data_IF_985040189767
#
_entry.id   IF_985040189767
#
_cell.length_a   1.000
_cell.length_b   1.000
_cell.length_c   1.000
_cell.angle_alpha   90.00
_cell.angle_beta   90.00
_cell.angle_gamma   90.00
#
_symmetry.space_group_name_H-M   'P 1'
#
loop_
_entity.id
_entity.type
_entity.pdbx_description
1 polymer ?
#
# COMPACT_ATOMS: atom_id res chain seq x y z
N UNK A 1 1.82 12.42 29.06
CA UNK A 1 0.25 12.70 28.91
C UNK A 1 -0.41 11.33 28.60
N UNK A 2 -1.54 11.05 28.97
CA UNK A 2 -2.01 9.90 28.39
C UNK A 2 -2.72 10.35 26.86
N UNK A 3 -2.54 9.33 25.75
CA UNK A 3 -2.57 10.00 24.67
C UNK A 3 -3.04 8.39 23.59
N UNK A 4 -3.89 8.38 22.98
CA UNK A 4 -4.13 7.90 21.80
C UNK A 4 -3.26 8.33 20.83
N UNK A 5 -2.40 7.51 20.07
CA UNK A 5 -1.69 8.11 18.97
C UNK A 5 -1.89 7.70 17.28
N UNK A 6 -2.40 6.28 17.81
CA UNK A 6 -2.70 5.61 16.43
C UNK A 6 -3.67 4.98 16.34
N UNK A 7 -4.83 4.59 15.10
CA UNK A 7 -6.27 4.23 15.18
C UNK A 7 -6.60 2.95 13.95
N UNK A 8 -6.18 2.06 13.59
CA UNK A 8 -7.19 1.20 12.79
C UNK A 8 -7.94 0.59 12.98
N UNK A 9 -9.05 0.03 11.64
CA UNK A 9 -10.07 -0.49 11.55
C UNK A 9 -9.59 -1.58 10.81
N UNK A 10 -9.69 -3.39 11.18
CA UNK A 10 -9.23 -4.52 10.42
C UNK A 10 -10.68 -5.02 10.31
N UNK A 11 -10.50 -6.13 9.38
CA UNK A 11 -11.54 -6.81 9.47
C UNK A 11 -10.65 -8.56 10.07
N UNK A 12 -11.79 -9.10 10.97
CA UNK A 12 -10.95 -9.83 11.64
C UNK A 12 -10.70 -10.96 10.96
N UNK A 13 -10.96 -11.57 10.04
CA UNK A 13 -10.78 -12.93 9.37
C UNK A 13 -9.29 -13.22 8.84
N UNK A 14 -8.58 -12.09 8.25
CA UNK A 14 -7.52 -11.75 7.53
C UNK A 14 -6.74 -10.89 7.97
N UNK A 15 -7.01 -9.96 8.81
CA UNK A 15 -6.22 -8.81 9.27
C UNK A 15 -6.37 -7.26 8.08
N UNK A 16 -7.06 -7.79 7.20
CA UNK A 16 -7.22 -6.72 5.97
C UNK A 16 -7.62 -5.19 7.03
N UNK A 17 -6.89 -4.52 6.63
CA UNK A 17 -6.72 -3.28 6.95
C UNK A 17 -8.37 -2.59 6.42
N UNK A 18 -8.78 -1.84 6.81
CA UNK A 18 -10.46 -1.41 6.48
C UNK A 18 -9.88 0.25 6.32
N UNK A 19 -9.92 0.62 7.28
CA UNK A 19 -9.30 2.28 7.55
C UNK A 19 -8.18 2.59 8.56
N UNK A 20 -7.53 3.50 8.65
CA UNK A 20 -7.12 3.58 9.67
C UNK A 20 -6.44 5.47 9.92
N UNK A 21 -5.73 5.36 11.29
CA UNK A 21 -5.47 7.32 11.09
C UNK A 21 -4.59 7.43 10.44
N UNK A 22 -4.14 8.75 9.90
CA UNK A 22 -3.20 9.18 9.03
C UNK A 22 -2.30 9.84 9.81
N UNK A 23 -2.00 9.61 10.68
CA UNK A 23 -0.86 10.19 11.35
C UNK A 23 1.01 10.14 11.76
N UNK A 24 1.71 10.76 11.97
CA UNK A 24 3.12 11.05 11.20
C UNK A 24 3.85 11.21 12.12
N UNK A 25 4.05 9.81 13.16
CA UNK A 25 4.88 9.63 14.27
C UNK A 25 6.03 9.07 13.61
N UNK A 26 7.41 9.64 14.02
CA UNK A 26 8.97 9.39 13.07
C UNK A 26 9.90 8.63 14.23
N UNK A 27 8.68 8.36 15.71
CA UNK A 27 9.34 7.42 16.47
C UNK A 27 9.63 5.94 16.24
N UNK A 28 11.13 5.43 16.43
CA UNK A 28 11.10 4.32 16.23
C UNK A 28 10.89 3.33 16.55
N UNK A 29 10.19 3.19 18.00
CA UNK A 29 9.66 2.63 18.83
C UNK A 29 8.37 2.80 18.43
N UNK A 30 7.56 3.59 17.58
CA UNK A 30 6.05 3.60 17.59
C UNK A 30 6.11 3.06 16.28
N UNK A 31 7.19 3.12 15.07
CA UNK A 31 7.07 1.97 14.38
C UNK A 31 6.98 0.72 13.72
N UNK A 32 7.67 0.30 15.30
CA UNK A 32 7.75 -0.92 15.73
C UNK A 32 6.52 -1.30 16.18
N UNK A 33 6.11 -0.96 17.15
CA UNK A 33 4.50 -1.44 17.65
C UNK A 33 3.78 -1.08 16.48
N UNK A 34 3.91 -0.30 15.47
CA UNK A 34 2.89 -0.72 14.11
C UNK A 34 3.17 -1.53 13.67
N UNK A 35 4.47 -2.02 13.33
CA UNK A 35 4.55 -3.77 12.84
C UNK A 35 4.17 -4.43 13.22
N UNK A 36 4.02 -4.40 15.22
CA UNK A 36 3.59 -5.38 15.83
C UNK A 36 2.10 -5.78 16.17
N UNK A 37 1.14 -4.31 15.12
CA UNK A 37 -0.30 -4.24 15.51
C UNK A 37 -0.68 -5.20 14.30
N UNK A 38 0.42 -4.90 13.10
CA UNK A 38 0.06 -5.81 11.84
C UNK A 38 0.14 -6.85 11.80
N UNK A 39 1.15 -7.59 12.57
CA UNK A 39 0.90 -8.73 13.44
C UNK A 39 0.36 -9.33 13.79
N UNK A 40 -0.60 -8.65 14.89
CA UNK A 40 -1.72 -8.97 15.66
C UNK A 40 -2.72 -9.01 15.13
N UNK A 41 -2.78 -8.26 14.13
CA UNK A 41 -4.64 -7.94 13.19
C UNK A 41 -4.62 -9.08 12.39
N UNK A 42 -3.56 -10.00 11.94
CA UNK A 42 -3.86 -11.10 11.04
C UNK A 42 -4.00 -12.33 12.31
N UNK A 43 -3.77 -12.54 13.31
CA UNK A 43 -3.80 -13.26 14.39
C UNK A 43 -5.48 -13.14 15.09
N UNK A 44 -5.84 -11.89 15.56
CA UNK A 44 -7.09 -11.57 15.49
C UNK A 44 -7.97 -13.32 15.98
N UNK A 45 -8.80 -13.64 14.70
CA UNK A 45 -9.50 -14.97 14.81
C UNK A 45 -8.91 -16.02 15.77
N UNK A 46 -7.34 -15.87 16.56
CA UNK A 46 -6.87 -16.96 17.78
C UNK A 46 -7.08 -16.37 18.63
N UNK A 47 -7.42 -15.29 19.20
CA UNK A 47 -7.99 -14.49 20.53
C UNK A 47 -9.14 -13.92 20.54
N UNK A 48 -8.92 -13.76 21.80
CA UNK A 48 -10.83 -13.41 22.06
C UNK A 48 -11.60 -12.09 21.59
N UNK A 49 -12.30 -11.59 21.76
CA UNK A 49 -12.88 -10.43 21.82
C UNK A 49 -12.20 -9.01 21.87
N UNK A 50 -11.51 -9.46 23.05
CA UNK A 50 -10.88 -7.96 23.51
C UNK A 50 -9.31 -8.13 24.00
N UNK A 51 -8.55 -7.62 23.48
CA UNK A 51 -7.28 -7.55 24.38
C UNK A 51 -6.48 -6.45 24.27
N UNK A 52 -5.07 -6.66 24.98
CA UNK A 52 -3.57 -6.13 25.03
C UNK A 52 -2.84 -6.33 24.82
N UNK A 53 -1.56 -5.75 24.05
CA UNK A 53 0.23 -6.06 23.98
C UNK A 53 0.62 -4.77 24.62
N UNK A 54 1.65 -4.98 25.25
CA UNK A 54 2.40 -4.12 25.91
C UNK A 54 3.86 -3.65 25.63
N UNK A 55 3.95 -2.66 25.03
CA UNK A 55 5.47 -2.31 24.79
C UNK A 55 6.14 -1.65 25.81
N UNK A 56 7.46 -1.16 25.14
CA UNK A 56 8.16 -0.30 26.52
C UNK A 56 7.49 1.15 26.33
N UNK A 57 7.53 1.57 25.37
CA UNK A 57 6.42 3.21 25.86
C UNK A 57 5.43 3.70 24.90
N UNK A 58 4.42 2.07 24.35
CA UNK A 58 3.62 2.08 24.42
C UNK A 58 2.33 0.93 23.94
N UNK A 59 1.40 0.81 24.53
CA UNK A 59 0.83 -0.41 24.66
C UNK A 59 -0.25 -0.50 23.30
N UNK A 60 -0.68 -1.66 22.74
CA UNK A 60 -1.49 -1.77 21.53
C UNK A 60 -2.70 -2.43 22.49
N UNK A 61 -4.00 -2.34 21.77
CA UNK A 61 -5.54 -2.22 22.04
C UNK A 61 -6.22 -2.91 21.38
N UNK A 62 -6.76 -4.09 21.47
CA UNK A 62 -8.01 -4.37 20.26
C UNK A 62 -9.28 -4.92 20.83
N UNK A 63 -10.53 -4.24 19.92
CA UNK A 63 -11.73 -4.61 20.57
C UNK A 63 -12.11 -5.28 19.10
N UNK A 64 -12.75 -6.71 18.83
CA UNK A 64 -13.51 -7.32 17.88
C UNK A 64 -14.76 -7.68 17.97
N UNK A 65 -15.43 -7.26 17.25
CA UNK A 65 -17.05 -7.52 17.20
C UNK A 65 -17.55 -8.03 15.78
N UNK A 66 -18.70 -8.47 15.56
CA UNK A 66 -19.03 -8.34 14.23
C UNK A 66 -18.24 -8.45 13.04
N UNK A 67 -17.04 -9.32 13.05
CA UNK A 67 -16.12 -9.71 11.92
C UNK A 67 -15.19 -8.57 11.69
N UNK A 68 -15.31 -7.29 12.81
CA UNK A 68 -14.46 -6.32 12.77
C UNK A 68 -14.11 -6.35 13.78
N UNK A 69 -12.84 -5.62 13.53
CA UNK A 69 -11.91 -5.30 14.74
C UNK A 69 -11.12 -3.62 14.52
N UNK A 70 -11.17 -2.90 15.61
CA UNK A 70 -10.83 -1.81 15.88
C UNK A 70 -9.23 -2.18 16.95
N UNK A 71 -8.73 -1.64 16.91
CA UNK A 71 -7.34 -1.57 17.21
C UNK A 71 -6.66 0.34 17.33
N UNK A 72 -5.89 0.49 18.41
CA UNK A 72 -5.09 1.29 18.39
C UNK A 72 -3.58 1.28 19.20
N UNK A 73 -3.08 2.74 18.76
CA UNK A 73 -1.81 2.43 19.32
C UNK A 73 -1.68 3.93 20.66
N UNK A 74 -1.64 3.21 21.88
CA UNK A 74 -1.02 4.58 22.84
C UNK A 74 -0.22 4.63 23.43
N UNK A 75 -0.13 5.99 24.75
CA UNK A 75 0.82 5.79 25.24
C UNK A 75 0.49 4.81 26.33
N UNK A 76 2.08 4.56 27.02
CA UNK A 76 1.66 3.88 28.22
C UNK A 76 0.92 4.06 29.50
N UNK A 77 0.98 5.70 29.93
CA UNK A 77 -0.02 5.91 30.68
C UNK A 77 -1.67 6.25 30.33
N UNK A 78 -1.92 5.77 29.51
CA UNK A 78 -3.41 5.52 28.86
C UNK A 78 -4.63 4.59 29.25
N UNK A 79 -5.33 5.21 30.23
CA UNK A 79 -6.13 4.25 31.06
C UNK A 79 -6.77 3.43 30.11
N UNK A 80 -6.68 1.89 29.81
CA UNK A 80 -7.34 1.26 29.45
C UNK A 80 -8.37 0.84 29.08
N UNK A 81 -9.79 1.34 29.94
CA UNK A 81 -10.77 1.41 29.88
C UNK A 81 -11.63 2.80 29.30
N UNK A 82 -10.25 3.88 29.02
CA UNK A 82 -10.42 5.07 28.18
C UNK A 82 -10.06 4.51 26.72
N UNK A 83 -9.26 3.77 26.46
CA UNK A 83 -9.36 2.90 25.35
C UNK A 83 -10.23 2.41 24.75
N UNK A 84 -10.63 1.06 25.69
CA UNK A 84 -11.93 0.20 25.41
C UNK A 84 -13.10 0.77 24.88
N UNK A 85 -13.53 2.24 25.79
CA UNK A 85 -14.61 2.96 25.24
C UNK A 85 -14.02 4.03 24.01
N UNK A 86 -12.87 4.15 23.21
CA UNK A 86 -12.34 4.78 22.14
C UNK A 86 -12.85 3.37 21.05
N UNK A 87 -12.23 2.73 21.64
CA UNK A 87 -12.43 1.97 20.60
C UNK A 87 -13.87 1.19 20.13
N UNK A 88 -14.60 1.03 21.39
CA UNK A 88 -16.11 0.60 20.99
C UNK A 88 -16.97 1.67 20.24
N UNK A 89 -16.58 3.17 20.20
CA UNK A 89 -17.10 4.37 19.88
C UNK A 89 -16.66 4.63 18.41
N UNK A 90 -15.48 3.89 17.91
CA UNK A 90 -15.20 3.84 16.55
C UNK A 90 -15.48 2.30 15.90
N UNK A 91 -15.73 1.50 16.40
CA UNK A 91 -16.59 0.39 15.94
C UNK A 91 -18.50 0.66 15.63
N UNK A 92 -19.03 1.29 16.51
CA UNK A 92 -20.50 1.60 16.25
C UNK A 92 -20.48 2.33 15.28
N UNK A 93 -19.50 3.83 15.16
CA UNK A 93 -19.50 4.04 13.81
C UNK A 93 -19.46 4.27 12.42
N UNK A 94 -18.35 2.42 12.35
CA UNK A 94 -18.04 1.60 11.82
C UNK A 94 -18.82 1.34 10.72
N UNK A 95 -19.47 0.43 11.66
CA UNK A 95 -20.73 -0.86 11.34
C UNK A 95 -22.20 0.27 10.99
N UNK A 96 -22.12 1.36 11.39
CA UNK A 96 -23.30 2.31 10.98
C UNK A 96 -23.13 2.86 10.14
N UNK A 97 -21.64 2.92 9.52
CA UNK A 97 -21.51 3.75 8.06
C UNK A 97 -21.34 2.88 7.28
N UNK A 98 -20.81 1.80 7.18
CA UNK A 98 -20.75 0.78 6.12
C UNK A 98 -21.33 -0.28 6.39
N UNK A 99 -21.78 -1.05 4.95
CA UNK A 99 -22.74 -2.66 5.44
C UNK A 99 -22.06 -3.82 5.77
N UNK A 100 -22.66 -4.73 6.27
CA UNK A 100 -21.67 -5.89 6.34
C UNK A 100 -21.09 -6.62 5.04
N UNK A 101 -22.32 -6.55 4.18
CA UNK A 101 -21.45 -7.26 3.12
C UNK A 101 -20.17 -6.60 1.71
N UNK A 102 -20.49 -5.24 2.36
CA UNK A 102 -19.26 -4.53 1.45
C UNK A 102 -18.10 -4.59 1.85
N UNK A 103 -18.15 -4.85 3.79
CA UNK A 103 -16.58 -5.11 4.34
C UNK A 103 -16.05 -6.24 4.21
N UNK A 104 -17.57 -7.18 4.03
CA UNK A 104 -17.04 -9.11 3.75
C UNK A 104 -16.12 -8.96 2.52
N UNK A 105 -16.69 -8.04 1.64
CA UNK A 105 -16.15 -8.25 -0.13
C UNK A 105 -14.82 -7.67 -0.63
N UNK A 106 -14.60 -6.65 0.28
CA UNK A 106 -13.32 -5.62 0.31
C UNK A 106 -12.18 -6.82 0.25
N UNK A 107 -11.09 -5.95 -1.13
CA UNK A 107 -10.15 -7.03 -1.17
C UNK A 107 -8.70 -6.17 -1.24
N UNK A 108 -9.28 -4.57 -1.19
CA UNK A 108 -8.03 -3.34 -1.24
C UNK A 108 -7.80 -3.44 0.29
N UNK A 109 -6.68 -3.21 0.84
CA UNK A 109 -5.92 -2.72 1.90
C UNK A 109 -6.76 -0.98 2.02
N UNK A 110 -7.04 -0.48 2.79
CA UNK A 110 -8.11 0.56 3.23
C UNK A 110 -8.95 1.31 2.12
N UNK A 111 -9.52 -0.06 2.21
CA UNK A 111 -10.77 0.26 1.22
C UNK A 111 -12.34 1.34 1.77
N UNK A 112 -11.74 1.73 2.86
CA UNK A 112 -12.97 2.53 3.59
C UNK A 112 -11.86 4.10 4.16
N UNK A 113 -11.07 4.68 3.27
CA UNK A 113 -10.13 5.62 3.46
C UNK A 113 -10.88 6.59 4.17
N UNK A 114 -12.29 7.22 3.77
CA UNK A 114 -12.87 8.39 4.34
C UNK A 114 -13.31 8.43 5.59
N UNK A 115 -13.22 6.95 6.24
CA UNK A 115 -13.66 7.16 8.46
C UNK A 115 -12.23 7.29 8.20
N UNK A 116 -11.29 7.56 7.76
CA UNK A 116 -10.02 8.23 8.70
C UNK A 116 -10.59 9.46 9.26
N UNK A 117 -11.24 10.71 8.62
CA UNK A 117 -12.01 11.84 9.63
C UNK A 117 -12.60 12.05 10.93
N UNK A 118 -13.47 10.38 10.64
CA UNK A 118 -14.45 10.42 12.05
C UNK A 118 -13.45 9.31 12.71
N UNK A 119 -11.94 8.87 12.93
CA UNK A 119 -11.65 8.68 13.49
C UNK A 119 -10.62 9.43 13.70
N UNK A 120 -9.80 10.42 13.41
CA UNK A 120 -9.33 11.70 13.59
C UNK A 120 -10.24 12.65 14.62
N UNK A 121 -11.68 12.73 14.57
CA UNK A 121 -12.82 13.43 15.26
C UNK A 121 -12.82 12.69 16.33
N UNK A 122 -12.75 11.71 16.60
CA UNK A 122 -13.26 10.82 17.71
C UNK A 122 -11.82 10.46 18.58
N UNK A 123 -11.00 10.41 17.98
CA UNK A 123 -9.40 10.31 18.64
C UNK A 123 -9.10 11.57 19.35
N UNK A 124 -8.89 12.91 18.69
CA UNK A 124 -9.06 14.66 19.33
C UNK A 124 -10.30 14.08 20.27
N UNK A 125 -11.31 13.88 20.54
CA UNK A 125 -12.39 14.02 21.15
C UNK A 125 -12.03 13.27 22.52
N UNK A 126 -11.57 11.93 22.74
CA UNK A 126 -10.70 11.42 23.43
C UNK A 126 -9.50 11.28 24.29
N UNK A 127 -8.56 11.67 23.48
CA UNK A 127 -7.35 13.07 24.16
C UNK A 127 -7.45 14.57 24.66
N UNK A 128 -8.27 14.80 24.12
CA UNK A 128 -8.34 16.35 24.67
C UNK A 128 -10.17 16.15 26.09
N UNK A 129 -11.29 15.38 25.79
CA UNK A 129 -12.01 15.42 26.93
C UNK A 129 -11.38 15.37 28.37
N UNK A 130 -12.15 15.88 28.93
CA UNK A 130 -11.69 15.60 30.70
C UNK A 130 -12.59 14.54 31.27
N UNK A 131 -11.61 13.50 32.11
CA UNK A 131 -12.22 12.34 32.50
C UNK A 131 -13.70 12.51 33.43
N UNK A 132 -14.24 13.78 33.47
CA UNK A 132 -15.62 14.52 33.97
C UNK A 132 -16.71 14.47 33.29
N UNK A 133 -16.54 14.21 31.68
CA UNK A 133 -17.52 14.40 30.56
C UNK A 133 -17.75 12.89 30.03
N UNK A 134 -16.72 12.13 30.95
CA UNK A 134 -16.95 10.86 29.94
C UNK A 134 -17.20 9.80 31.18
N UNK A 135 -18.36 10.11 31.86
CA UNK A 135 -18.07 8.66 32.99
C UNK A 135 -18.72 7.63 32.98
N UNK A 136 -19.78 8.18 32.35
CA UNK A 136 -21.21 7.31 32.05
C UNK A 136 -20.86 5.91 31.36
N UNK A 137 -20.06 6.34 30.17
CA UNK A 137 -19.12 4.88 29.42
C UNK A 137 -17.85 4.43 30.13
N UNK A 138 -17.27 5.37 30.87
CA UNK A 138 -16.26 5.02 31.12
C UNK A 138 -16.47 3.84 32.22
N UNK A 139 -17.32 4.04 33.34
CA UNK A 139 -17.61 3.59 34.63
C UNK A 139 -17.96 2.08 34.00
N UNK A 140 -19.21 1.99 32.43
CA UNK A 140 -19.49 0.56 32.28
C UNK A 140 -18.38 -0.11 32.18
N UNK A 141 -17.79 0.46 31.24
CA UNK A 141 -16.35 -0.02 30.62
C UNK A 141 -15.55 -0.92 31.47
N UNK A 142 -15.08 0.09 32.52
CA UNK A 142 -14.26 -0.55 34.11
C UNK A 142 -15.04 -1.69 34.83
N UNK A 143 -16.27 -1.56 34.66
CA UNK A 143 -16.88 -2.52 35.48
C UNK A 143 -16.84 -3.81 34.85
N UNK A 144 -16.71 -3.83 33.54
CA UNK A 144 -16.81 -4.68 32.21
C UNK A 144 -15.31 -5.25 32.39
N UNK A 145 -14.23 -4.32 32.35
CA UNK A 145 -12.78 -4.99 32.15
C UNK A 145 -12.71 -5.89 33.85
N UNK A 146 -13.11 -5.35 34.78
CA UNK A 146 -13.22 -6.03 35.99
C UNK A 146 -13.93 -7.41 36.09
N UNK A 147 -14.79 -7.52 35.21
CA UNK A 147 -15.24 -9.03 35.08
C UNK A 147 -14.83 -9.76 33.89
N UNK A 148 -14.00 -9.19 33.03
CA UNK A 148 -13.53 -9.33 31.80
C UNK A 148 -12.60 -8.91 31.37
N UNK A 149 -11.34 -9.04 31.88
CA UNK A 149 -9.88 -8.49 31.79
C UNK A 149 -9.29 -8.74 30.55
N UNK A 150 -9.04 -8.01 29.47
CA UNK A 150 -8.79 -7.78 28.17
C UNK A 150 -7.20 -9.41 28.49
N UNK A 151 -6.79 -9.91 27.46
CA UNK A 151 -6.04 -10.98 27.27
C UNK A 151 -4.86 -10.68 26.61
N UNK A 152 -3.90 -10.51 28.04
CA UNK A 152 -2.85 -10.10 28.28
C UNK A 152 -1.78 -10.76 26.85
N UNK A 153 -0.98 -10.31 25.93
CA UNK A 153 0.09 -10.64 24.34
C UNK A 153 1.04 -10.16 25.14
N UNK A 154 2.07 -11.44 24.84
CA UNK A 154 3.37 -10.94 25.20
C UNK A 154 4.01 -10.60 24.24
N UNK A 155 4.70 -9.35 24.11
CA UNK A 155 5.59 -9.23 22.47
C UNK A 155 6.88 -9.80 22.23
N UNK A 156 7.06 -10.56 23.21
CA UNK A 156 8.55 -11.52 23.30
C UNK A 156 8.11 -12.64 22.82
N UNK A 157 8.69 -13.10 21.53
CA UNK A 157 7.98 -14.49 20.71
C UNK A 157 7.68 -13.51 19.34
N UNK A 158 8.21 -12.65 18.84
CA UNK A 158 7.89 -12.38 17.60
C UNK A 158 9.06 -12.45 16.34
N UNK A 159 10.42 -13.08 16.80
CA UNK A 159 11.20 -13.30 16.04
C UNK A 159 11.52 -15.06 16.04
N UNK A 160 11.54 -15.89 15.22
CA UNK A 160 12.04 -17.30 14.91
C UNK A 160 11.06 -18.14 15.38
N UNK A 161 10.20 -19.00 14.84
CA UNK A 161 9.53 -20.28 14.70
C UNK A 161 9.28 -20.50 13.49
N UNK A 162 10.25 -20.81 12.58
CA UNK A 162 9.96 -22.28 11.68
C UNK A 162 10.12 -23.23 12.04
N UNK A 163 9.27 -24.14 12.21
CA UNK A 163 9.21 -25.68 12.25
C UNK A 163 8.23 -26.01 13.14
N UNK A 164 7.56 -26.79 12.63
CA UNK A 164 6.20 -28.22 13.36
C UNK A 164 5.42 -27.76 14.69
N UNK A 165 4.13 -27.34 14.63
CA UNK A 165 2.96 -28.41 14.88
C UNK A 165 1.42 -27.86 14.04
N UNK A 166 0.77 -29.03 14.02
CA UNK A 166 -0.38 -29.36 14.08
C UNK A 166 -1.30 -28.82 12.38
N UNK A 167 -0.92 -29.99 11.75
CA UNK A 167 -2.94 -30.77 11.68
C UNK A 167 -3.66 -29.92 10.45
N UNK A 168 -3.30 -29.92 9.50
CA UNK A 168 -4.32 -30.01 8.18
C UNK A 168 -5.25 -30.55 8.16
N UNK A 169 -6.53 -29.60 8.57
CA UNK A 169 -7.90 -30.22 7.89
C UNK A 169 -7.53 -29.31 6.03
N UNK A 170 -7.65 -29.66 5.08
CA UNK A 170 -7.55 -28.70 4.32
C UNK A 170 -8.81 -27.77 3.36
N UNK A 171 -8.81 -26.65 4.04
CA UNK A 171 -10.16 -26.06 3.42
C UNK A 171 -8.69 -25.43 2.30
N UNK A 172 -9.12 -25.22 0.92
CA UNK A 172 -8.77 -24.54 0.11
C UNK A 172 -9.38 -23.14 0.19
N UNK A 173 -8.52 -22.21 0.56
CA UNK A 173 -8.62 -20.80 0.07
C UNK A 173 -7.81 -20.59 -1.06
N UNK A 174 -7.53 -20.39 -1.95
CA UNK A 174 -6.39 -20.02 -2.89
C UNK A 174 -5.91 -18.49 -2.14
N UNK A 175 -4.59 -18.27 -2.22
CA UNK A 175 -4.33 -16.73 -1.48
C UNK A 175 -4.39 -15.82 -3.06
N UNK A 176 -4.90 -15.04 -2.83
CA UNK A 176 -4.89 -13.72 -3.24
C UNK A 176 -3.24 -13.58 -3.77
N UNK A 177 -2.67 -13.47 -5.36
CA UNK A 177 -1.53 -13.31 -5.69
C UNK A 177 -1.02 -11.79 -5.30
N UNK A 178 -0.48 -11.96 -4.28
CA UNK A 178 0.61 -10.51 -3.49
C UNK A 178 1.79 -10.08 -4.40
N UNK A 179 1.43 -10.20 -5.79
CA UNK A 179 2.29 -9.62 -6.73
C UNK A 179 2.69 -8.68 -6.31
N UNK A 180 4.08 -8.83 -5.46
CA UNK A 180 5.41 -7.71 -5.51
C UNK A 180 6.34 -7.76 -6.85
N UNK A 181 6.26 -6.57 -7.50
CA UNK A 181 7.79 -6.64 -8.20
C UNK A 181 8.91 -7.29 -7.22
N UNK A 182 10.25 -7.44 -8.00
CA UNK A 182 11.16 -7.40 -7.49
C UNK A 182 11.77 -6.32 -6.98
N UNK A 183 12.55 -5.79 -5.87
CA UNK A 183 13.49 -4.66 -5.82
C UNK A 183 14.01 -4.59 -7.29
N UNK A 184 14.56 -2.90 -7.75
CA UNK A 184 14.83 -2.05 -8.82
C UNK A 184 16.20 -2.77 -8.71
N UNK A 185 16.79 -3.68 -9.71
CA UNK A 185 17.83 -3.87 -10.26
C UNK A 185 18.67 -2.42 -10.50
N UNK A 186 20.70 -2.44 -9.94
CA UNK A 186 21.20 -1.06 -10.57
C UNK A 186 21.11 -0.64 -12.11
N UNK A 187 21.25 -2.27 -13.08
CA UNK A 187 20.62 -2.49 -14.76
C UNK A 187 19.42 -1.54 -14.68
N UNK A 188 18.06 -1.47 -13.72
CA UNK A 188 16.84 -1.23 -13.56
C UNK A 188 17.04 0.15 -13.76
N UNK A 189 17.60 0.65 -12.60
CA UNK A 189 17.74 2.32 -12.32
C UNK A 189 18.35 3.02 -13.74
N UNK A 190 19.67 2.54 -14.22
CA UNK A 190 19.96 2.89 -15.00
C UNK A 190 19.31 2.91 -16.72
N UNK A 191 18.60 1.60 -17.08
CA UNK A 191 17.25 1.58 -17.80
C UNK A 191 16.78 2.87 -17.86
N UNK A 192 15.87 2.77 -16.57
CA UNK A 192 14.85 3.74 -16.39
C UNK A 192 15.67 5.19 -16.66
N UNK A 193 16.64 5.38 -16.02
CA UNK A 193 17.21 6.92 -16.33
C UNK A 193 17.30 7.45 -18.00
N UNK A 194 17.95 5.60 -18.70
CA UNK A 194 18.11 6.35 -20.11
C UNK A 194 16.65 6.72 -20.71
N UNK A 195 16.08 5.98 -20.73
CA UNK A 195 14.35 5.94 -21.04
C UNK A 195 13.53 6.82 -20.50
N UNK A 196 13.68 7.59 -19.28
CA UNK A 196 13.49 8.88 -19.33
C UNK A 196 13.72 9.76 -20.08
N UNK A 197 15.52 10.08 -20.08
CA UNK A 197 16.72 10.88 -21.24
C UNK A 197 15.72 10.80 -22.34
N UNK A 198 15.55 9.44 -22.83
CA UNK A 198 15.15 9.63 -24.39
C UNK A 198 13.66 10.17 -24.54
N UNK A 199 12.65 9.90 -23.17
CA UNK A 199 11.30 10.64 -22.85
C UNK A 199 11.68 12.41 -23.37
N UNK A 200 12.08 12.51 -22.37
CA UNK A 200 12.93 14.21 -22.51
C UNK A 200 13.61 14.71 -23.61
N UNK A 201 14.23 14.03 -24.45
CA UNK A 201 14.62 14.03 -25.54
C UNK A 201 13.99 14.32 -27.07
N UNK A 202 12.95 13.24 -27.00
CA UNK A 202 12.17 13.30 -27.85
C UNK A 202 11.01 14.78 -27.73
N UNK A 203 10.57 14.81 -26.47
CA UNK A 203 9.73 15.89 -26.35
C UNK A 203 10.06 17.34 -26.67
N UNK A 204 11.81 17.49 -26.35
CA UNK A 204 12.34 18.57 -26.84
C UNK A 204 12.40 19.00 -27.83
N UNK A 205 13.04 17.91 -29.25
CA UNK A 205 12.53 17.94 -29.91
C UNK A 205 11.69 18.25 -30.70
N UNK A 206 10.41 17.43 -30.49
CA UNK A 206 8.84 17.60 -31.06
C UNK A 206 8.85 19.27 -30.56
N UNK A 207 8.76 19.55 -29.45
CA UNK A 207 8.59 21.08 -29.19
C UNK A 207 9.13 22.26 -30.03
N UNK A 208 10.32 22.02 -30.24
CA UNK A 208 11.16 22.84 -31.21
C UNK A 208 10.59 23.05 -32.23
N UNK A 209 10.81 21.26 -33.19
CA UNK A 209 9.81 21.59 -34.51
C UNK A 209 8.57 22.23 -34.36
N UNK A 210 7.50 21.35 -33.49
CA UNK A 210 6.88 22.39 -33.09
C UNK A 210 6.03 24.10 -33.43
N UNK A 211 6.82 24.86 -32.70
CA UNK A 211 7.06 26.07 -32.29
C UNK A 211 7.99 26.58 -33.72
N UNK A 212 8.56 26.26 -34.73
CA UNK A 212 8.72 26.45 -36.19
C UNK A 212 8.01 25.76 -36.82
N UNK A 213 7.08 25.03 -36.85
CA UNK A 213 6.03 24.64 -37.49
C UNK A 213 4.66 25.38 -37.36
N UNK A 214 4.65 26.34 -36.30
CA UNK A 214 3.71 26.97 -36.33
C UNK A 214 3.87 28.40 -37.37
N UNK A 215 4.82 28.20 -38.64
CA UNK A 215 4.67 29.06 -39.23
C UNK A 215 4.55 28.19 -40.83
N UNK A 216 4.53 26.84 -40.98
CA UNK A 216 4.31 26.12 -42.30
C UNK A 216 2.97 25.16 -42.01
N UNK A 217 2.68 24.87 -43.35
CA UNK A 217 1.35 23.99 -43.15
C UNK A 217 1.61 22.70 -43.39
N UNK A 218 0.39 22.30 -42.81
CA UNK A 218 0.14 20.23 -42.84
C UNK A 218 1.09 19.29 -42.64
N UNK A 219 2.26 19.64 -43.73
CA UNK A 219 3.26 18.29 -43.62
C UNK A 219 4.22 18.05 -42.26
N UNK A 220 4.49 19.09 -41.31
CA UNK A 220 5.33 19.25 -40.92
C UNK A 220 4.22 18.38 -39.34
N UNK A 221 3.26 18.25 -39.16
CA UNK A 221 2.55 17.69 -37.86
C UNK A 221 2.80 16.36 -38.19
N UNK A 222 3.02 15.67 -39.60
CA UNK A 222 3.41 13.82 -39.00
C UNK A 222 4.65 13.95 -38.77
N UNK A 223 5.52 14.91 -38.99
CA UNK A 223 7.07 14.99 -37.94
C UNK A 223 6.68 15.39 -36.51
N UNK A 224 6.45 16.30 -36.05
CA UNK A 224 5.99 16.56 -34.57
C UNK A 224 5.34 15.51 -33.91
N UNK A 225 4.26 14.66 -34.80
CA UNK A 225 3.35 13.94 -33.99
C UNK A 225 4.87 12.29 -34.06
N UNK A 226 5.51 12.28 -34.64
CA UNK A 226 6.48 10.99 -35.04
C UNK A 226 7.71 11.12 -33.43
N UNK A 227 7.63 12.99 -33.09
CA UNK A 227 8.25 12.83 -31.69
C UNK A 227 7.88 12.49 -30.23
N UNK A 228 6.33 12.96 -30.89
CA UNK A 228 5.68 12.94 -29.54
C UNK A 228 5.52 11.42 -28.97
N UNK A 229 4.96 10.35 -30.33
CA UNK A 229 4.79 9.27 -29.74
C UNK A 229 5.86 8.63 -29.83
N UNK A 230 7.07 8.55 -29.24
CA UNK A 230 8.21 7.12 -29.08
C UNK A 230 8.18 8.18 -27.52
N UNK A 231 7.56 9.47 -27.42
CA UNK A 231 7.99 9.97 -26.37
C UNK A 231 7.16 9.85 -24.93
N UNK A 232 5.58 9.69 -25.65
CA UNK A 232 4.85 8.91 -24.57
C UNK A 232 5.05 7.49 -24.25
N UNK A 233 5.69 7.01 -25.16
CA UNK A 233 5.67 5.54 -25.18
C UNK A 233 7.08 4.78 -24.38
N UNK A 234 7.95 5.87 -24.19
CA UNK A 234 9.03 5.34 -23.19
C UNK A 234 8.53 6.00 -21.96
N UNK A 235 7.41 6.97 -21.17
CA UNK A 235 6.85 7.69 -19.71
C UNK A 235 6.31 5.71 -19.72
N UNK A 236 5.51 5.26 -20.94
CA UNK A 236 4.70 4.26 -20.59
C UNK A 236 5.67 3.18 -20.40
N UNK A 237 7.05 2.71 -21.03
CA UNK A 237 7.55 1.72 -20.91
C UNK A 237 8.27 2.32 -19.04
N UNK A 238 8.56 3.32 -18.56
CA UNK A 238 8.78 3.80 -17.34
C UNK A 238 7.89 3.41 -16.27
N UNK A 239 6.23 3.35 -16.84
CA UNK A 239 5.53 3.05 -15.84
C UNK A 239 5.05 1.77 -15.70
N UNK A 240 4.92 0.79 -17.04
CA UNK A 240 5.35 -0.91 -17.30
C UNK A 240 6.37 -1.25 -16.26
N UNK A 241 7.61 -0.69 -16.42
CA UNK A 241 8.87 -1.20 -15.32
C UNK A 241 8.12 -1.11 -13.92
N UNK A 242 7.93 0.14 -13.43
CA UNK A 242 7.78 0.04 -11.96
C UNK A 242 6.11 -0.19 -11.53
N UNK A 243 5.34 -0.58 -12.37
CA UNK A 243 4.27 -0.80 -11.97
C UNK A 243 3.66 -1.85 -13.00
N UNK A 244 2.89 -3.09 -11.69
CA UNK A 244 2.65 -4.15 -12.77
C UNK A 244 1.18 -3.72 -13.34
N UNK A 245 1.37 -4.52 -14.10
CA UNK A 245 -0.30 -4.03 -15.25
C UNK A 245 -0.32 -5.58 -16.09
N UNK A 246 -1.83 -5.88 -16.22
CA UNK A 246 -2.27 -7.16 -16.80
C UNK A 246 -2.06 -7.18 -18.47
N UNK A 247 -2.05 -8.17 -19.36
CA UNK A 247 -1.19 -7.97 -20.52
C UNK A 247 0.35 -7.13 -20.74
N UNK A 248 0.62 -7.47 -20.00
CA UNK A 248 2.17 -6.74 -19.66
C UNK A 248 3.22 -7.07 -20.87
N UNK A 249 3.13 -8.47 -21.43
CA UNK A 249 4.30 -8.83 -22.94
C UNK A 249 3.19 -7.49 -23.83
N UNK A 250 2.18 -8.10 -24.17
CA UNK A 250 1.41 -7.27 -25.01
C UNK A 250 1.53 -5.44 -25.44
N UNK A 251 2.11 -4.99 -23.93
CA UNK A 251 2.00 -3.38 -23.76
C UNK A 251 3.42 -3.46 -24.20
N UNK A 252 4.44 -4.05 -23.66
CA UNK A 252 6.05 -3.60 -23.83
C UNK A 252 6.35 -3.97 -25.52
N UNK A 253 5.25 -4.90 -25.85
CA UNK A 253 5.73 -5.09 -27.55
C UNK A 253 4.90 -3.90 -28.72
N UNK A 254 4.14 -3.63 -27.68
CA UNK A 254 3.24 -2.20 -28.64
C UNK A 254 4.33 -1.12 -28.41
N UNK A 255 4.50 -0.91 -27.39
CA UNK A 255 5.37 0.39 -26.64
C UNK A 255 6.69 0.54 -27.56
N UNK A 256 7.80 -1.32 -27.86
CA UNK A 256 8.37 -0.87 -28.42
C UNK A 256 8.48 -0.65 -29.79
N UNK A 257 7.40 -1.24 -30.25
CA UNK A 257 6.91 -0.92 -32.11
C UNK A 257 6.45 0.54 -31.92
N UNK A 258 5.57 1.62 -31.49
CA UNK A 258 5.59 2.34 -31.61
C UNK A 258 6.94 3.08 -31.49
N UNK A 259 8.13 3.45 -30.80
CA UNK A 259 9.10 3.80 -30.50
C UNK A 259 9.96 3.41 -31.38
N UNK A 260 10.13 2.00 -32.36
CA UNK A 260 10.96 1.77 -33.07
C UNK A 260 10.14 2.50 -35.07
N UNK A 261 8.89 2.36 -34.87
CA UNK A 261 8.34 3.28 -35.40
C UNK A 261 8.58 4.22 -36.03
N UNK A 262 8.22 4.95 -34.62
CA UNK A 262 8.41 6.51 -34.79
C UNK A 262 9.88 6.96 -35.62
N UNK A 263 10.61 6.26 -34.48
CA UNK A 263 12.17 6.65 -34.74
C UNK A 263 12.86 6.35 -36.01
N UNK A 264 12.43 4.83 -36.62
CA UNK A 264 12.51 4.86 -37.80
C UNK A 264 12.03 6.28 -39.49
N UNK A 265 11.07 6.35 -38.81
CA UNK A 265 10.06 7.57 -39.71
C UNK A 265 10.87 8.70 -39.46
N UNK A 266 11.28 8.93 -38.21
CA UNK A 266 12.39 10.08 -38.29
C UNK A 266 13.91 9.88 -38.59
N UNK A 267 14.46 8.85 -39.58
CA UNK A 267 15.18 8.81 -40.15
C UNK A 267 15.94 9.90 -40.83
N UNK A 268 15.62 11.13 -41.41
CA UNK A 268 15.55 11.60 -42.45
C UNK A 268 16.13 13.16 -41.29
N UNK A 269 15.22 13.45 -39.77
CA UNK A 269 15.43 14.18 -39.00
C UNK A 269 16.68 14.01 -37.95
N UNK A 270 17.09 12.36 -37.86
CA UNK A 270 17.65 12.32 -36.82
C UNK A 270 19.41 11.14 -37.60
N UNK A 271 20.19 11.08 -36.57
CA UNK A 271 21.38 10.26 -37.49
C UNK A 271 21.24 9.10 -37.42
N UNK A 272 21.53 8.06 -38.04
CA UNK A 272 21.60 6.44 -37.77
C UNK A 272 21.93 6.66 -36.19
N UNK A 273 22.95 7.23 -35.65
CA UNK A 273 23.53 6.75 -34.55
C UNK A 273 22.28 7.00 -33.45
N UNK A 274 21.71 8.26 -33.94
CA UNK A 274 20.25 8.62 -32.39
C UNK A 274 19.55 7.50 -32.87
N UNK A 275 19.25 6.88 -33.42
CA UNK A 275 17.75 6.06 -33.91
C UNK A 275 18.16 4.81 -33.59
N UNK A 276 19.73 4.56 -34.09
CA UNK A 276 19.71 3.11 -33.16
C UNK A 276 19.97 3.59 -31.51
N UNK A 277 20.27 4.50 -30.99
CA UNK A 277 20.55 4.62 -29.65
C UNK A 277 19.08 4.74 -28.92
N UNK A 278 17.58 5.17 -29.35
CA UNK A 278 16.86 5.08 -28.69
C UNK A 278 15.58 3.89 -28.91
N UNK A 279 16.71 3.13 -30.11
CA UNK A 279 15.91 1.60 -30.21
C UNK A 279 16.63 0.52 -29.42
N UNK A 280 17.99 0.99 -29.19
CA UNK A 280 18.96 0.11 -28.37
C UNK A 280 18.37 0.23 -26.79
N UNK A 281 17.96 1.54 -26.08
CA UNK A 281 17.93 2.13 -25.09
C UNK A 281 15.97 1.27 -24.63
N UNK A 282 15.14 1.34 -25.82
CA UNK A 282 13.38 0.82 -26.07
C UNK A 282 13.80 -0.46 -25.81
N UNK A 283 14.64 -1.20 -26.04
CA UNK A 283 14.96 -2.83 -25.95
C UNK A 283 14.82 -3.24 -24.92
N UNK A 284 16.09 -2.36 -24.14
CA UNK A 284 16.73 -2.95 -23.04
C UNK A 284 15.84 -2.68 -21.99
N UNK A 285 15.15 -2.13 -21.65
CA UNK A 285 14.20 -1.45 -21.37
C UNK A 285 12.92 -2.33 -21.12
N UNK A 286 12.36 -2.68 -22.50
CA UNK A 286 11.95 -3.74 -23.01
C UNK A 286 12.15 -5.55 -22.23
N UNK A 287 13.34 -5.31 -22.11
CA UNK A 287 13.68 -6.83 -22.22
C UNK A 287 13.67 -6.97 -20.60
N UNK A 288 14.07 -5.65 -19.25
CA UNK A 288 13.96 -5.72 -18.40
C UNK A 288 12.68 -5.81 -17.75
N UNK A 289 11.71 -5.06 -18.15
CA UNK A 289 10.42 -4.92 -18.36
C UNK A 289 9.63 -6.22 -18.12
N UNK A 290 10.22 -7.41 -19.26
CA UNK A 290 9.28 -8.69 -19.29
C UNK A 290 10.49 -9.76 -18.31
N UNK A 291 11.57 -9.04 -18.26
CA UNK A 291 12.28 -10.38 -16.96
C UNK A 291 12.32 -9.96 -15.90
N UNK A 292 11.52 -8.84 -15.44
CA UNK A 292 11.45 -8.42 -14.27
C UNK A 292 10.44 -9.63 -13.74
N UNK A 293 10.59 -10.70 -12.91
CA UNK A 293 9.90 -11.72 -12.57
C UNK A 293 8.76 -11.09 -11.44
N UNK A 294 7.58 -11.39 -11.61
CA UNK A 294 6.87 -11.26 -10.46
C UNK A 294 7.03 -11.95 -9.20
N UNK A 295 7.89 -11.39 -8.23
CA UNK A 295 8.20 -12.68 -7.00
C UNK A 295 6.68 -13.24 -6.76
N UNK A 296 6.32 -14.37 -7.02
CA UNK A 296 5.63 -15.88 -6.63
C UNK A 296 6.47 -15.80 -5.51
N UNK A 297 6.09 -15.45 -4.31
CA UNK A 297 6.51 -16.06 -3.01
C UNK A 297 7.24 -17.78 -3.42
N UNK A 298 7.84 -18.59 -3.98
CA UNK A 298 8.15 -19.31 -3.79
C UNK A 298 7.97 -20.41 -2.43
N UNK A 299 7.28 -21.51 -2.88
CA UNK A 299 6.90 -22.38 -2.02
C UNK A 299 7.99 -23.09 -1.43
N UNK A 300 8.79 -22.68 -0.58
CA UNK A 300 9.97 -23.44 -0.12
C UNK A 300 9.46 -24.92 0.46
N UNK A 301 9.42 -25.85 -0.62
CA UNK A 301 9.63 -26.91 0.12
C UNK A 301 10.44 -27.66 0.49
N UNK A 302 11.07 -27.95 1.55
CA UNK A 302 11.74 -28.69 1.71
C UNK A 302 12.74 -27.88 2.69
N UNK A 303 13.43 -27.70 3.57
CA UNK A 303 13.99 -29.49 4.56
C UNK A 303 13.85 -28.47 6.36
#
# INVERSE_FOLDING_TARGET
MPMILFASVVRVRDGLPLSASTDFYHAQEFLECRRQLKALARRLPQYPGRGSAESRDFNIYFSSSGGVACMAICSRQCPAAMVFCFLETLWWDFTASYDTTCIGLASRPYAFLEFDSVIQKTKWRFNHMSSSQMKSGLEKIQEELELQPPAMLSIEGTDVANGMLNGHTPVHSEPAPNLRMEPVTALGVLSLVLNILCAALNLVRGVHLAEHSLQVAQEEVGNILAFFIPSVACIVQCYLYLFYSPARTLKVVLTLAFISLGNMYLHGLRNTWQVLFHIGVASLSSYQILTRQLQERQSDYGV
#
